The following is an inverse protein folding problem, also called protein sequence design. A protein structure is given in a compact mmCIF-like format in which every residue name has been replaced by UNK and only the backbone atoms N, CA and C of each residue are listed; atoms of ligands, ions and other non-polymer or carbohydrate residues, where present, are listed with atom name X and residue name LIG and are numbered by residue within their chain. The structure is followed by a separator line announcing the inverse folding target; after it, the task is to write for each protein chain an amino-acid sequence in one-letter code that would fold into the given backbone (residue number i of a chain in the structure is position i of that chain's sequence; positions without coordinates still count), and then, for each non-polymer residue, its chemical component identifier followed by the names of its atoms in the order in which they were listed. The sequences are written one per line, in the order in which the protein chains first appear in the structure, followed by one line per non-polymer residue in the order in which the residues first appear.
data_IF_263965346763
#
_entry.id   IF_263965346763
#
_cell.length_a   1.000
_cell.length_b   1.000
_cell.length_c   1.000
_cell.angle_alpha   90.00
_cell.angle_beta   90.00
_cell.angle_gamma   90.00
#
_symmetry.space_group_name_H-M   'P 1'
#
loop_
_entity.id
_entity.type
_entity.pdbx_description
1 polymer ?
#
# COMPACT_ATOMS: atom_id res chain seq x y z
N UNK A 1 -3.04 7.43 8.74
CA UNK A 1 -1.70 7.61 8.26
C UNK A 1 -0.65 6.37 8.40
N UNK A 2 0.28 5.73 7.83
CA UNK A 2 0.72 4.59 7.98
C UNK A 2 2.23 4.79 7.71
N UNK A 3 2.98 4.92 8.94
CA UNK A 3 4.38 4.68 8.90
C UNK A 3 5.54 3.68 8.37
N UNK A 4 5.74 3.80 7.60
CA UNK A 4 7.08 2.77 6.76
C UNK A 4 8.30 3.39 6.75
N UNK A 5 8.64 4.01 8.32
CA UNK A 5 10.32 4.22 8.02
C UNK A 5 10.51 5.97 7.50
N UNK A 6 10.06 6.02 6.26
CA UNK A 6 10.23 7.32 5.43
C UNK A 6 9.52 7.42 4.48
N UNK A 7 8.06 6.69 4.14
CA UNK A 7 6.97 6.42 2.95
C UNK A 7 5.43 6.81 3.62
N UNK A 8 5.27 8.15 3.71
CA UNK A 8 3.58 8.01 4.82
C UNK A 8 2.63 7.40 3.68
N UNK A 9 2.13 7.17 4.18
CA UNK A 9 0.69 6.41 3.55
C UNK A 9 -0.64 7.24 4.01
N UNK A 10 -1.38 7.48 3.19
CA UNK A 10 -2.81 8.31 3.22
C UNK A 10 -3.96 7.27 2.48
N UNK A 11 -4.67 6.98 2.90
CA UNK A 11 -5.73 5.90 2.66
C UNK A 11 -7.29 6.41 3.22
N UNK A 12 -7.98 6.65 2.22
CA UNK A 12 -9.41 6.28 2.05
C UNK A 12 -10.04 5.08 2.04
N UNK A 13 -11.50 4.76 2.98
CA UNK A 13 -12.27 3.65 2.40
C UNK A 13 -13.08 3.70 2.83
N UNK A 14 -14.69 3.35 1.55
CA UNK A 14 -15.58 3.63 2.33
C UNK A 14 -16.48 1.89 2.59
N UNK A 15 -17.16 1.47 3.40
CA UNK A 15 -17.94 0.61 3.77
C UNK A 15 -18.81 0.67 2.78
N UNK A 16 -19.23 -0.62 2.19
CA UNK A 16 -20.18 -0.96 1.25
C UNK A 16 -21.39 -2.24 2.09
N UNK A 17 -20.67 -2.81 2.82
CA UNK A 17 -21.88 -3.71 3.89
C UNK A 17 -21.24 -3.55 4.89
N UNK A 18 -21.62 -4.93 5.76
CA UNK A 18 -21.37 -5.35 7.18
C UNK A 18 -19.40 -5.99 6.72
N UNK A 19 -19.27 -6.64 5.42
CA UNK A 19 -18.45 -7.04 5.67
C UNK A 19 -17.25 -6.83 4.33
N UNK A 20 -17.97 -5.99 3.80
CA UNK A 20 -17.00 -5.26 2.60
C UNK A 20 -16.96 -3.91 2.57
N UNK A 21 -15.39 -3.80 2.10
CA UNK A 21 -15.10 -1.67 1.45
C UNK A 21 -14.13 -2.14 0.43
N UNK A 22 -14.33 -1.20 -0.14
CA UNK A 22 -13.37 -0.38 -1.47
C UNK A 22 -12.89 1.35 -0.44
N UNK A 23 -11.49 1.22 -1.18
CA UNK A 23 -10.84 2.02 -0.56
C UNK A 23 -9.60 2.66 -1.98
N UNK A 24 -8.78 3.44 -1.63
CA UNK A 24 -7.88 3.72 -1.99
C UNK A 24 -6.79 4.32 -1.20
N UNK A 25 -5.06 3.73 -1.34
CA UNK A 25 -4.25 4.41 -0.42
C UNK A 25 -3.31 5.06 -1.66
N UNK A 26 -2.91 6.03 -1.09
CA UNK A 26 -1.54 7.13 -1.52
C UNK A 26 -0.48 6.75 -0.62
N UNK A 27 0.52 6.62 -1.22
CA UNK A 27 2.36 6.58 -0.46
C UNK A 27 3.11 7.56 -1.61
N UNK A 28 3.79 8.63 -0.46
CA UNK A 28 4.72 9.05 -1.02
C UNK A 28 5.93 9.02 -0.38
N UNK A 29 6.99 8.48 -1.06
CA UNK A 29 8.20 8.84 -0.26
C UNK A 29 9.24 10.05 0.33
N UNK A 30 9.00 10.20 1.61
CA UNK A 30 9.97 11.34 2.05
C UNK A 30 11.72 11.14 2.01
N UNK A 31 12.07 9.80 1.52
CA UNK A 31 13.42 9.96 1.55
C UNK A 31 14.07 9.04 0.18
N UNK A 32 13.53 9.29 -1.25
CA UNK A 32 14.16 8.67 -2.18
C UNK A 32 15.71 7.83 -2.25
N UNK A 33 16.58 8.33 -1.57
CA UNK A 33 17.76 7.75 -1.60
C UNK A 33 17.79 6.82 -0.66
N UNK A 34 17.00 6.21 -0.24
CA UNK A 34 16.58 4.98 0.67
C UNK A 34 15.87 4.12 -0.27
N UNK A 35 14.75 4.78 -0.26
CA UNK A 35 13.26 3.95 -0.99
C UNK A 35 13.39 4.67 -2.68
N UNK A 36 13.18 3.52 -3.80
CA UNK A 36 13.60 3.99 -4.71
C UNK A 36 11.82 4.15 -4.81
N UNK A 37 10.82 3.37 -4.46
CA UNK A 37 9.29 4.03 -4.37
C UNK A 37 9.12 5.82 -4.43
N UNK A 38 8.82 6.51 -5.95
CA UNK A 38 8.33 7.96 -5.40
C UNK A 38 7.55 8.21 -4.85
N UNK A 39 6.44 7.63 -5.76
CA UNK A 39 4.74 7.37 -5.24
C UNK A 39 4.30 6.03 -5.59
N UNK A 40 3.13 5.82 -4.94
CA UNK A 40 2.45 4.39 -4.96
C UNK A 40 0.93 5.09 -5.25
N UNK A 41 -0.21 4.60 -6.03
CA UNK A 41 -1.56 4.62 -5.65
C UNK A 41 -2.18 3.68 -5.84
N UNK A 42 -3.20 2.97 -5.03
CA UNK A 42 -3.49 1.68 -4.32
C UNK A 42 -4.61 1.32 -4.41
N UNK A 43 -6.04 1.12 -5.39
CA UNK A 43 -7.18 1.21 -5.45
C UNK A 43 -6.75 -0.53 -4.66
N UNK A 44 -7.52 -0.82 -3.44
CA UNK A 44 -8.66 -1.56 -2.94
C UNK A 44 -9.61 -1.91 -2.71
N UNK A 45 -9.93 -3.59 -2.73
CA UNK A 45 -11.12 -4.06 -2.03
C UNK A 45 -11.06 -4.73 -1.10
N UNK A 46 -11.53 -4.95 0.12
CA UNK A 46 -11.77 -5.60 1.01
C UNK A 46 -13.15 -6.64 1.70
N UNK A 47 -12.45 -7.81 1.93
CA UNK A 47 -13.62 -8.65 2.46
C UNK A 47 -13.31 -9.13 3.96
N UNK A 48 -14.00 -8.59 5.11
CA UNK A 48 -13.82 -8.57 6.34
C UNK A 48 -14.05 -10.21 6.79
N UNK A 49 -13.66 -10.71 7.86
CA UNK A 49 -14.12 -11.95 8.52
C UNK A 49 -14.43 -11.36 10.42
N UNK A 50 -15.75 -10.54 10.65
CA UNK A 50 -16.27 -10.37 11.67
C UNK A 50 -16.80 -11.67 12.07
N UNK A 51 -15.70 -11.99 13.84
CA UNK A 51 -15.63 -13.60 14.48
C UNK A 51 -17.25 -12.82 15.09
N UNK A 52 -18.12 -13.93 16.22
CA UNK A 52 -18.95 -13.58 17.00
C UNK A 52 -19.03 -13.22 18.16
N UNK A 53 -18.04 -12.62 18.64
CA UNK A 53 -17.57 -11.07 19.48
C UNK A 53 -18.25 -9.90 19.40
N UNK A 54 -19.15 -9.24 20.29
CA UNK A 54 -20.07 -7.97 20.23
C UNK A 54 -18.66 -6.50 19.55
N UNK A 55 -17.73 -7.04 19.77
CA UNK A 55 -16.28 -6.08 19.71
C UNK A 55 -16.61 -5.83 18.05
N UNK A 56 -16.05 -7.30 17.47
CA UNK A 56 -16.55 -7.70 16.12
C UNK A 56 -17.41 -7.59 15.07
N UNK A 57 -19.16 -7.62 15.53
CA UNK A 57 -19.85 -7.12 15.05
C UNK A 57 -20.08 -5.57 14.54
N UNK A 58 -19.03 -4.81 14.97
CA UNK A 58 -18.66 -3.72 13.88
C UNK A 58 -18.43 -3.83 12.78
N UNK A 59 -19.04 -3.48 12.26
CA UNK A 59 -18.98 -2.99 10.76
C UNK A 59 -17.48 -2.54 10.00
N UNK A 60 -17.25 -3.76 9.25
CA UNK A 60 -15.84 -3.50 8.72
C UNK A 60 -14.60 -3.59 9.58
N UNK A 61 -14.34 -4.30 10.48
CA UNK A 61 -13.88 -4.92 11.50
C UNK A 61 -13.28 -5.93 11.76
N UNK A 62 -12.03 -6.28 12.01
CA UNK A 62 -11.95 -8.00 12.12
C UNK A 62 -10.87 -8.54 11.14
N UNK A 63 -10.42 -9.46 11.06
CA UNK A 63 -9.49 -10.07 10.61
C UNK A 63 -10.26 -9.74 8.65
N UNK A 64 -9.03 -9.79 7.80
CA UNK A 64 -9.70 -9.28 6.53
C UNK A 64 -8.79 -9.78 5.35
N UNK A 65 -9.20 -10.19 4.50
CA UNK A 65 -8.46 -10.48 2.66
C UNK A 65 -8.35 -8.81 1.90
N UNK A 66 -7.62 -8.68 1.51
CA UNK A 66 -7.24 -7.68 0.45
C UNK A 66 -7.05 -7.78 -0.77
N UNK A 67 -7.73 -7.44 -1.74
CA UNK A 67 -7.66 -7.29 -3.51
C UNK A 67 -7.42 -6.10 -3.51
N UNK A 68 -6.23 -5.86 -4.24
CA UNK A 68 -5.51 -4.75 -4.91
C UNK A 68 -4.53 -4.54 -6.53
N UNK A 69 -5.01 -3.00 -6.83
CA UNK A 69 -4.08 -2.91 -7.65
C UNK A 69 -3.09 -1.57 -7.39
N UNK A 70 -2.28 -1.81 -7.93
CA UNK A 70 -0.78 -0.99 -7.49
C UNK A 70 -0.18 -0.37 -8.90
N UNK A 71 -0.61 1.07 -8.60
CA UNK A 71 0.74 2.21 -10.01
C UNK A 71 1.66 2.34 -9.07
N UNK A 72 2.94 2.49 -9.08
CA UNK A 72 3.80 3.12 -8.66
C UNK A 72 5.05 3.71 -9.49
N UNK A 73 5.34 4.95 -8.67
CA UNK A 73 6.93 5.27 -10.03
C UNK A 73 8.08 4.76 -9.07
N UNK A 74 9.38 4.23 -9.30
CA UNK A 74 10.55 4.37 -9.19
C UNK A 74 11.43 4.88 -9.90
N UNK A 75 12.96 5.57 -8.80
CA UNK A 75 13.69 5.69 -9.54
C UNK A 75 14.77 4.95 -9.69
N UNK A 76 15.45 4.57 -10.81
CA UNK A 76 16.19 3.72 -11.24
C UNK A 76 17.41 4.44 -11.34
N UNK A 77 18.14 3.95 -10.68
CA UNK A 77 20.09 4.18 -10.91
C UNK A 77 20.44 3.58 -12.31
N UNK A 78 20.67 4.47 -13.55
CA UNK A 78 20.59 3.67 -14.54
C UNK A 78 22.36 3.74 -14.49
N UNK A 79 23.61 3.61 -13.92
CA UNK A 79 24.83 3.93 -13.74
C UNK A 79 25.02 3.41 -15.83
N UNK A 80 25.75 4.58 -15.86
CA UNK A 80 26.38 4.82 -17.21
C UNK A 80 28.05 5.36 -17.33
N UNK A 81 28.49 4.22 -17.48
CA UNK A 81 29.85 4.52 -17.19
C UNK A 81 30.48 4.79 -18.93
N UNK A 82 30.28 6.72 -18.83
CA UNK A 82 31.31 7.11 -19.83
C UNK A 82 32.58 8.11 -19.78
N UNK A 83 33.47 7.19 -20.18
CA UNK A 83 34.73 8.37 -20.08
C UNK A 83 35.19 8.52 -18.66
N UNK A 84 34.85 8.08 -17.49
CA UNK A 84 35.63 8.46 -16.12
C UNK A 84 35.07 9.50 -15.41
N UNK A 85 33.92 10.04 -15.65
CA UNK A 85 32.92 10.65 -15.12
C UNK A 85 31.98 9.83 -14.77
N UNK A 86 31.63 9.93 -13.61
CA UNK A 86 30.09 9.21 -13.56
C UNK A 86 28.93 10.09 -13.60
N UNK A 87 28.16 10.13 -14.95
CA UNK A 87 26.36 10.54 -15.21
C UNK A 87 25.72 9.48 -14.13
N UNK A 88 24.85 9.98 -13.27
CA UNK A 88 24.22 9.75 -12.32
C UNK A 88 22.96 10.09 -13.58
N UNK A 89 22.41 9.06 -14.26
CA UNK A 89 20.64 9.38 -14.65
C UNK A 89 19.86 8.94 -13.97
N UNK A 90 19.48 9.45 -13.45
CA UNK A 90 18.16 9.12 -12.57
C UNK A 90 16.79 9.10 -13.48
N UNK A 91 16.26 7.33 -14.06
CA UNK A 91 15.16 7.36 -14.54
C UNK A 91 14.35 6.78 -13.94
N UNK A 92 13.52 7.84 -14.09
CA UNK A 92 11.72 7.48 -13.62
C UNK A 92 10.66 6.18 -14.75
N UNK A 93 10.38 5.20 -13.57
CA UNK A 93 9.77 4.00 -13.97
C UNK A 93 8.76 4.10 -13.62
N UNK A 94 7.53 3.54 -14.22
CA UNK A 94 6.09 3.86 -14.08
C UNK A 94 6.07 1.85 -13.76
N UNK A 95 5.41 1.53 -12.61
CA UNK A 95 5.19 -0.16 -12.45
C UNK A 95 3.55 0.07 -12.19
N UNK A 96 3.02 -1.36 -12.88
CA UNK A 96 1.29 -1.55 -11.79
C UNK A 96 1.23 -3.16 -12.36
N UNK A 97 0.38 -3.05 -11.27
CA UNK A 97 0.06 -4.90 -10.82
C UNK A 97 -1.14 -5.06 -10.35
N UNK A 98 -0.84 -6.16 -9.82
CA UNK A 98 -2.21 -6.64 -9.37
C UNK A 98 -1.92 -7.59 -7.93
N UNK A 99 -2.20 -7.37 -6.75
CA UNK A 99 -1.99 -7.90 -5.47
C UNK A 99 -3.17 -8.59 -4.07
N UNK A 100 -2.84 -8.98 -3.50
CA UNK A 100 -3.29 -9.78 -2.41
C UNK A 100 -2.64 -9.34 -1.11
N UNK A 101 -3.09 -9.01 -0.09
CA UNK A 101 -2.99 -8.52 1.21
C UNK A 101 -4.07 -9.43 2.56
N UNK A 102 -3.27 -9.35 3.30
CA UNK A 102 -4.43 -9.82 4.57
C UNK A 102 -4.16 -9.09 6.08
N UNK A 103 -5.03 -8.52 6.65
CA UNK A 103 -4.53 -8.02 7.61
C UNK A 103 -5.75 -7.82 8.70
N UNK A 104 -5.89 -7.44 9.95
CA UNK A 104 -6.51 -7.13 10.96
C UNK A 104 -7.09 -5.60 11.29
N UNK A 105 -7.72 -5.26 11.21
CA UNK A 105 -8.86 -4.25 11.61
C UNK A 105 -9.55 -3.92 12.99
N UNK A 106 -9.18 -2.95 13.84
CA UNK A 106 -9.79 -2.75 15.21
C UNK A 106 -10.36 -1.38 15.24
N UNK A 107 -11.80 -1.61 15.70
CA UNK A 107 -12.50 -0.32 15.71
C UNK A 107 -12.72 -0.28 17.10
N UNK A 108 -12.45 0.55 17.58
CA UNK A 108 -12.76 1.13 18.94
C UNK A 108 -14.05 1.84 19.44
N UNK A 109 -14.79 2.25 20.40
CA UNK A 109 -15.91 2.95 20.85
C UNK A 109 -16.22 4.11 20.21
N UNK A 110 -15.18 4.76 20.60
CA UNK A 110 -14.85 6.40 20.04
C UNK A 110 -14.34 6.38 18.55
N UNK A 111 -14.62 5.62 17.67
CA UNK A 111 -14.62 5.72 16.19
C UNK A 111 -12.81 5.35 15.93
N UNK A 112 -12.36 5.56 16.45
CA UNK A 112 -10.73 5.43 15.99
C UNK A 112 -10.49 3.99 15.04
N UNK A 113 -9.40 3.92 14.47
CA UNK A 113 -9.74 2.98 13.75
C UNK A 113 -7.81 2.30 14.17
N UNK A 114 -7.53 1.67 14.20
CA UNK A 114 -6.38 1.05 13.92
C UNK A 114 -6.49 -0.21 13.12
N UNK A 115 -4.85 -0.56 12.16
CA UNK A 115 -4.99 -1.80 11.49
C UNK A 115 -3.68 -2.14 10.99
N UNK A 116 -3.20 -2.86 11.01
CA UNK A 116 -2.35 -3.97 10.58
C UNK A 116 -2.65 -4.76 9.61
N UNK A 117 -1.59 -4.87 8.34
CA UNK A 117 -1.77 -5.46 7.19
C UNK A 117 -0.19 -5.63 6.34
N UNK A 118 0.15 -6.74 5.42
CA UNK A 118 0.83 -7.28 4.53
C UNK A 118 0.52 -7.96 3.72
N UNK A 119 1.48 -8.21 2.56
CA UNK A 119 0.99 -8.72 1.71
C UNK A 119 1.37 -8.15 0.28
N UNK A 120 1.51 -8.82 -1.13
CA UNK A 120 2.81 -7.97 -2.05
C UNK A 120 1.50 -8.65 -3.21
N UNK A 121 2.10 -7.88 -4.32
CA UNK A 121 1.62 -7.99 -5.68
C UNK A 121 2.40 -8.25 -6.96
N UNK A 122 2.03 -8.68 -8.01
CA UNK A 122 2.84 -9.10 -9.31
C UNK A 122 2.71 -7.65 -9.94
N UNK A 123 3.67 -7.40 -10.61
CA UNK A 123 3.81 -6.28 -11.74
C UNK A 123 3.58 -6.98 -12.97
N UNK A 124 3.07 -6.30 -13.85
CA UNK A 124 2.52 -6.80 -15.04
C UNK A 124 3.14 -5.96 -16.27
N UNK A 125 3.17 -5.02 -15.81
CA UNK A 125 4.56 -3.96 -16.74
C UNK A 125 5.89 -4.47 -17.19
N UNK A 126 5.74 -4.77 -18.13
CA UNK A 126 7.05 -5.19 -18.90
C UNK A 126 8.11 -4.17 -19.13
N UNK A 127 8.82 -4.14 -17.55
CA UNK A 127 9.96 -2.93 -18.13
C UNK A 127 11.56 -3.98 -18.10
N UNK A 128 12.33 -3.75 -18.10
CA UNK A 128 13.35 -4.68 -18.67
C UNK A 128 14.43 -4.69 -16.99
N UNK A 129 13.99 -3.88 -16.65
CA UNK A 129 14.85 -3.73 -15.10
C UNK A 129 13.43 -3.37 -14.01
N UNK A 130 12.68 -3.88 -13.90
CA UNK A 130 11.55 -3.37 -13.05
C UNK A 130 11.14 -4.42 -12.03
N UNK A 131 11.31 -3.96 -10.49
CA UNK A 131 10.82 -4.64 -9.66
C UNK A 131 9.53 -5.68 -10.60
N UNK A 132 9.76 -7.38 -10.28
CA UNK A 132 8.33 -8.10 -10.95
C UNK A 132 7.58 -8.23 -9.95
N UNK A 133 7.59 -8.14 -8.41
CA UNK A 133 6.49 -7.70 -7.44
C UNK A 133 6.50 -6.31 -6.80
N UNK A 134 5.50 -6.01 -6.13
CA UNK A 134 5.46 -4.85 -4.95
C UNK A 134 5.15 -5.03 -3.84
N UNK A 135 5.65 -4.76 -2.86
CA UNK A 135 5.66 -4.81 -1.30
C UNK A 135 4.00 -4.32 -0.65
N UNK A 136 3.09 -4.82 -0.17
CA UNK A 136 2.11 -4.26 0.54
C UNK A 136 1.46 -4.63 2.14
N UNK A 137 2.36 -3.78 3.28
CA UNK A 137 2.57 -3.72 3.93
C UNK A 137 2.64 -2.34 5.11
N UNK A 138 1.54 -2.38 6.52
CA UNK A 138 1.87 -1.07 7.22
C UNK A 138 0.64 -1.33 8.45
N UNK A 139 1.39 -0.33 8.93
CA UNK A 139 0.51 -0.34 10.02
C UNK A 139 -0.13 1.25 10.33
N UNK A 140 -1.38 1.76 10.41
CA UNK A 140 -2.20 2.62 10.21
C UNK A 140 -2.96 3.20 11.42
N UNK A 141 -3.55 4.31 11.59
CA UNK A 141 -4.00 4.85 12.48
C UNK A 141 -5.12 5.97 11.53
N UNK A 142 -6.50 5.87 12.00
CA UNK A 142 -7.29 6.94 11.31
C UNK A 142 -8.59 7.01 12.16
N UNK A 143 -9.54 8.04 11.72
CA UNK A 143 -10.44 8.20 12.79
C UNK A 143 -12.17 7.75 11.52
N UNK A 144 -13.10 7.24 12.15
CA UNK A 144 -14.16 6.90 11.25
C UNK A 144 -15.34 7.83 11.60
N UNK A 145 -15.93 8.79 10.29
CA UNK A 145 -16.73 9.68 10.33
C UNK A 145 -18.27 9.13 10.22
#
# INVERSE_FOLDING_TARGET
FTIFGSSPEISYERILNTDISVGASLLASLDTDRNPYQFAFTPYFRWFFGGNRESMQKLAAGFFIEANGSMYSQLMDTGSVLNGAEAENEVSEMGAGLGLAIGWKYLTKNNWVGEIYLGGGRNFLKNDYGAEAYPRLGISIGKRF
#
